data_IF_556438237395
#
_entry.id   IF_556438237395
#
_cell.length_a   1.000
_cell.length_b   1.000
_cell.length_c   1.000
_cell.angle_alpha   90.00
_cell.angle_beta   90.00
_cell.angle_gamma   90.00
#
_symmetry.space_group_name_H-M   'P 1'
#
loop_
_entity.id
_entity.type
_entity.pdbx_description
1 polymer ?
#
# COMPACT_ATOMS: atom_id res chain seq x y z
N UNK A 1 47.07 26.10 16.67
CA UNK A 1 45.53 26.18 17.00
C UNK A 1 44.55 25.87 15.73
N UNK A 2 44.64 24.52 15.55
CA UNK A 2 43.46 24.09 14.60
C UNK A 2 42.49 23.18 15.54
N UNK A 3 41.92 23.47 16.11
CA UNK A 3 40.67 22.70 16.60
C UNK A 3 39.84 21.78 15.76
N UNK A 4 40.37 20.54 14.92
CA UNK A 4 39.49 19.89 14.24
C UNK A 4 38.44 19.61 15.15
N UNK A 5 37.42 20.20 14.00
CA UNK A 5 35.53 19.70 14.47
C UNK A 5 35.75 18.30 14.01
N UNK A 6 36.09 17.58 15.28
CA UNK A 6 35.95 16.45 15.48
C UNK A 6 34.05 16.09 15.63
N UNK A 7 33.66 15.17 14.54
CA UNK A 7 32.08 15.23 13.99
C UNK A 7 31.94 13.54 15.70
N UNK A 8 31.72 14.32 16.76
CA UNK A 8 31.16 13.08 17.95
C UNK A 8 29.88 12.17 16.95
N UNK A 9 29.82 12.24 16.37
CA UNK A 9 28.18 11.33 16.06
C UNK A 9 28.71 10.14 14.96
N UNK A 10 30.01 10.22 14.80
CA UNK A 10 30.24 8.86 14.31
C UNK A 10 31.02 8.04 14.69
N UNK A 11 31.05 8.49 16.63
CA UNK A 11 31.81 7.69 17.60
C UNK A 11 30.88 7.64 18.44
N UNK A 12 29.53 7.50 18.19
CA UNK A 12 28.26 7.36 19.44
C UNK A 12 27.65 5.82 19.07
N UNK A 13 27.34 4.82 19.86
CA UNK A 13 27.04 3.78 19.91
C UNK A 13 25.36 4.15 19.52
N UNK A 14 25.02 4.90 18.33
CA UNK A 14 23.79 5.21 18.36
C UNK A 14 23.11 4.75 16.82
N UNK A 15 22.51 3.96 17.22
CA UNK A 15 21.47 2.97 15.94
C UNK A 15 20.58 4.20 15.55
N UNK A 16 21.28 5.11 14.25
CA UNK A 16 19.94 5.53 13.40
C UNK A 16 18.94 4.34 12.54
N UNK A 17 17.49 4.36 12.94
CA UNK A 17 16.76 3.69 11.99
C UNK A 17 16.06 4.85 10.97
N UNK A 18 15.41 4.82 9.83
CA UNK A 18 15.21 5.83 8.98
C UNK A 18 13.57 5.24 8.41
N UNK A 19 12.69 5.89 8.72
CA UNK A 19 11.47 5.32 9.01
C UNK A 19 11.24 5.38 7.09
N UNK A 20 12.05 5.50 6.19
CA UNK A 20 11.61 5.51 4.73
C UNK A 20 12.06 4.30 4.36
N UNK A 21 13.21 3.53 5.19
CA UNK A 21 13.66 2.04 4.86
C UNK A 21 12.39 1.29 4.87
N UNK A 22 11.38 1.41 5.68
CA UNK A 22 9.90 0.68 5.54
C UNK A 22 8.94 0.72 4.72
N UNK A 23 9.18 2.08 3.87
CA UNK A 23 8.11 2.36 3.03
C UNK A 23 7.84 0.88 2.16
N UNK A 24 6.92 0.91 1.40
CA UNK A 24 6.07 -0.51 0.86
C UNK A 24 6.98 0.09 -0.43
N UNK A 25 8.07 -1.38 -0.77
CA UNK A 25 8.47 -1.20 -2.24
C UNK A 25 7.92 -1.45 -3.05
N UNK A 26 6.38 -2.28 -3.33
CA UNK A 26 6.18 -2.96 -4.42
C UNK A 26 5.27 -1.62 -4.74
N UNK A 27 5.00 -1.67 -5.68
CA UNK A 27 3.70 -0.33 -6.61
C UNK A 27 2.78 -1.31 -6.16
N UNK A 28 1.81 0.20 -5.54
CA UNK A 28 0.47 -0.15 -5.04
C UNK A 28 -0.29 0.35 -6.58
N UNK A 29 -1.56 -0.39 -6.81
CA UNK A 29 -2.06 0.37 -7.96
C UNK A 29 -3.68 0.03 -7.76
N UNK A 30 -4.55 1.33 -7.90
CA UNK A 30 -6.04 1.44 -7.63
C UNK A 30 -6.45 0.97 -8.59
N UNK A 31 -7.66 -0.10 -8.38
CA UNK A 31 -8.52 -0.29 -8.64
C UNK A 31 -10.05 0.29 -8.51
N UNK A 32 -10.38 1.11 -9.02
CA UNK A 32 -11.82 2.09 -8.69
C UNK A 32 -12.68 1.49 -8.82
N UNK A 33 -14.06 0.33 -8.74
CA UNK A 33 -15.07 0.25 -8.74
C UNK A 33 -16.41 1.47 -9.43
N UNK A 34 -15.85 2.53 -8.94
CA UNK A 34 -16.77 4.01 -9.98
C UNK A 34 -16.32 3.39 -11.66
N UNK A 35 -15.37 3.59 -11.81
CA UNK A 35 -15.23 3.37 -13.62
C UNK A 35 -15.78 2.40 -13.71
N UNK A 36 -16.82 1.39 -13.68
CA UNK A 36 -17.44 0.04 -13.88
C UNK A 36 -19.13 0.54 -13.52
N UNK A 37 -19.49 1.47 -12.81
CA UNK A 37 -20.76 1.97 -12.65
C UNK A 37 -21.12 2.87 -13.57
N UNK A 38 -22.65 2.86 -13.61
CA UNK A 38 -23.46 3.74 -14.52
C UNK A 38 -23.80 4.88 -13.97
N UNK A 39 -22.80 5.73 -14.90
CA UNK A 39 -23.24 7.31 -14.10
C UNK A 39 -21.95 7.57 -13.11
N UNK A 40 -21.08 6.38 -13.29
CA UNK A 40 -20.22 6.57 -11.88
C UNK A 40 -21.04 6.55 -10.48
N UNK A 41 -22.24 5.73 -10.47
CA UNK A 41 -23.25 5.80 -9.02
C UNK A 41 -23.93 5.01 -8.81
N UNK A 42 -24.17 4.57 -10.08
CA UNK A 42 -25.19 2.66 -10.09
C UNK A 42 -24.88 1.35 -10.44
N UNK A 43 -24.61 1.04 -9.98
CA UNK A 43 -24.29 -0.69 -10.55
C UNK A 43 -25.08 -0.94 -11.14
N UNK A 44 -25.31 -1.15 -12.65
CA UNK A 44 -25.88 -2.21 -13.44
C UNK A 44 -25.15 -3.35 -13.79
N UNK A 45 -26.21 -4.84 -13.31
CA UNK A 45 -25.35 -6.06 -12.80
C UNK A 45 -24.85 -6.81 -14.47
N UNK A 46 -25.39 -6.44 -15.37
CA UNK A 46 -25.26 -6.74 -16.75
C UNK A 46 -24.22 -5.99 -17.46
N UNK A 47 -23.89 -4.93 -17.54
CA UNK A 47 -23.63 -4.16 -18.01
C UNK A 47 -21.90 -4.01 -16.97
N UNK A 48 -21.94 -4.35 -15.68
CA UNK A 48 -20.94 -4.44 -14.71
C UNK A 48 -19.91 -5.53 -14.87
N UNK A 49 -20.71 -6.33 -15.49
CA UNK A 49 -20.46 -8.07 -15.50
C UNK A 49 -19.37 -8.06 -16.59
N UNK A 50 -20.14 -7.31 -17.64
CA UNK A 50 -19.60 -6.96 -18.98
C UNK A 50 -18.31 -6.39 -19.25
N UNK A 51 -18.40 -5.14 -18.34
CA UNK A 51 -17.12 -4.17 -18.69
C UNK A 51 -15.77 -4.93 -18.18
N UNK A 52 -16.16 -5.61 -16.88
CA UNK A 52 -15.21 -6.75 -15.88
C UNK A 52 -14.72 -7.26 -17.18
N UNK A 53 -15.42 -8.06 -17.68
CA UNK A 53 -15.34 -9.56 -18.62
C UNK A 53 -14.34 -8.73 -19.82
N UNK A 54 -14.62 -7.58 -20.06
CA UNK A 54 -13.75 -6.73 -21.19
C UNK A 54 -12.14 -6.14 -20.55
N UNK A 55 -12.12 -5.88 -19.43
CA UNK A 55 -11.44 -5.53 -18.51
C UNK A 55 -9.59 -5.91 -18.77
N UNK A 56 -8.68 -5.39 -19.23
CA UNK A 56 -7.50 -6.19 -19.29
C UNK A 56 -6.80 -5.85 -17.69
N UNK A 57 -6.96 -7.01 -16.55
CA UNK A 57 -6.11 -7.15 -15.57
C UNK A 57 -4.88 -7.25 -15.83
N UNK A 58 -4.50 -7.89 -16.82
CA UNK A 58 -2.66 -7.92 -16.82
C UNK A 58 -2.34 -7.00 -16.25
N UNK A 59 -2.45 -5.66 -16.35
CA UNK A 59 -1.95 -3.98 -15.80
C UNK A 59 -1.33 -4.02 -14.59
N UNK A 60 -1.93 -5.43 -13.80
CA UNK A 60 -2.00 -5.57 -12.43
C UNK A 60 -0.69 -6.07 -11.88
N UNK A 61 -0.10 -6.67 -13.23
CA UNK A 61 0.38 -7.96 -12.14
C UNK A 61 1.40 -7.38 -11.70
N UNK A 62 2.43 -8.15 -10.88
CA UNK A 62 3.36 -7.66 -10.09
C UNK A 62 3.00 -6.72 -9.03
N UNK A 63 1.92 -5.98 -8.76
CA UNK A 63 1.34 -4.77 -8.13
C UNK A 63 0.79 -5.24 -6.85
N UNK A 64 0.26 -4.79 -5.94
CA UNK A 64 -0.29 -4.85 -5.08
C UNK A 64 -1.16 -3.78 -5.50
N UNK A 65 -2.84 -4.27 -5.30
CA UNK A 65 -4.07 -3.68 -5.60
C UNK A 65 -4.87 -3.07 -4.54
N UNK A 66 -5.11 -1.72 -4.87
CA UNK A 66 -5.82 -0.73 -3.92
C UNK A 66 -7.05 -1.14 -4.26
N UNK A 67 -7.95 -1.64 -3.69
CA UNK A 67 -9.41 -2.11 -4.44
C UNK A 67 -10.32 -1.18 -3.44
N UNK A 68 -10.87 -0.04 -4.34
CA UNK A 68 -11.75 1.29 -3.55
C UNK A 68 -13.07 1.27 -4.62
N UNK A 69 -13.78 1.66 -3.88
CA UNK A 69 -14.86 2.60 -4.63
C UNK A 69 -15.11 4.29 -4.36
N UNK A 70 -14.09 5.17 -5.44
CA UNK A 70 -14.46 6.71 -4.50
C UNK A 70 -15.31 7.69 -5.15
N UNK A 71 -16.30 6.56 -5.23
CA UNK A 71 -17.91 7.32 -4.67
C UNK A 71 -18.75 6.96 -3.66
N UNK A 72 -19.51 7.40 -3.26
CA UNK A 72 -20.49 7.36 -2.18
C UNK A 72 -21.76 6.31 -2.38
N UNK A 73 -21.48 5.65 -3.94
CA UNK A 73 -22.09 4.43 -4.57
C UNK A 73 -22.29 3.46 -3.61
N UNK A 74 -23.53 2.96 -3.22
CA UNK A 74 -24.04 1.89 -2.49
C UNK A 74 -23.14 0.39 -3.52
N UNK A 75 -22.33 -0.29 -3.52
CA UNK A 75 -21.51 -1.23 -3.96
C UNK A 75 -21.97 -2.62 -3.28
N UNK A 76 -22.82 -3.57 -4.13
CA UNK A 76 -22.60 -4.93 -2.63
C UNK A 76 -21.75 -5.50 -3.06
N UNK A 77 -21.73 -6.48 -1.65
CA UNK A 77 -20.21 -7.05 -1.55
C UNK A 77 -19.76 -8.00 -2.63
N UNK A 78 -20.76 -8.81 -3.44
CA UNK A 78 -20.27 -9.52 -4.53
C UNK A 78 -19.77 -8.94 -5.45
N UNK A 79 -20.03 -7.35 -5.82
CA UNK A 79 -18.95 -7.19 -6.91
C UNK A 79 -17.49 -7.13 -6.43
N UNK A 80 -17.42 -6.95 -5.12
CA UNK A 80 -15.72 -7.25 -4.27
C UNK A 80 -15.54 -8.06 -4.82
N UNK A 81 -16.14 -9.34 -4.41
CA UNK A 81 -15.72 -10.69 -4.91
C UNK A 81 -16.07 -10.80 -6.64
N UNK A 82 -16.24 -10.73 -7.26
CA UNK A 82 -16.39 -10.48 -8.72
C UNK A 82 -15.19 -9.98 -8.86
N UNK A 83 -14.59 -8.77 -8.70
CA UNK A 83 -13.49 -8.27 -9.31
C UNK A 83 -11.91 -8.96 -8.39
N UNK A 84 -12.30 -9.48 -7.70
CA UNK A 84 -11.05 -10.01 -6.40
C UNK A 84 -10.76 -11.30 -6.98
N UNK A 85 -12.02 -11.60 -7.36
CA UNK A 85 -11.34 -12.95 -8.87
C UNK A 85 -10.88 -13.44 -9.82
N UNK A 86 -10.91 -12.06 -10.28
CA UNK A 86 -10.15 -11.55 -11.97
C UNK A 86 -8.75 -11.20 -11.67
N UNK A 87 -8.49 -10.95 -9.97
CA UNK A 87 -7.25 -9.93 -9.50
C UNK A 87 -6.65 -11.11 -9.19
N UNK A 88 -7.18 -12.10 -8.21
CA UNK A 88 -6.40 -13.41 -7.39
C UNK A 88 -5.23 -13.96 -7.87
N UNK A 89 -5.21 -14.22 -9.11
CA UNK A 89 -4.13 -14.76 -9.97
C UNK A 89 -2.93 -13.91 -10.50
N UNK A 90 -3.21 -12.69 -10.22
CA UNK A 90 -2.91 -11.28 -11.48
C UNK A 90 -1.61 -10.67 -10.57
N UNK A 91 -2.59 -9.99 -9.54
CA UNK A 91 -1.89 -9.41 -8.59
C UNK A 91 -0.92 -9.66 -7.68
N UNK A 92 -0.16 -9.00 -6.77
CA UNK A 92 0.89 -10.12 -5.77
C UNK A 92 -0.28 -9.72 -4.81
N UNK A 93 -1.16 -8.69 -4.70
CA UNK A 93 -2.16 -8.98 -3.28
C UNK A 93 -3.17 -7.76 -3.23
N UNK A 94 -4.10 -7.98 -2.38
CA UNK A 94 -5.45 -7.42 -2.76
C UNK A 94 -5.80 -6.47 -1.41
N UNK A 95 -5.96 -5.50 -1.52
CA UNK A 95 -6.31 -4.59 -0.11
C UNK A 95 -7.33 -3.48 -0.65
N UNK A 96 -8.54 -4.05 0.22
CA UNK A 96 -9.44 -3.23 0.54
C UNK A 96 -9.00 -1.33 0.72
N UNK A 97 -9.04 -0.74 0.04
CA UNK A 97 -9.40 1.05 0.35
C UNK A 97 -8.47 1.65 -0.43
N UNK A 98 -8.29 3.09 -0.39
CA UNK A 98 -7.59 3.59 -1.27
C UNK A 98 -6.33 3.86 -1.10
N UNK A 99 -5.50 4.12 -1.85
CA UNK A 99 -3.71 3.76 -2.49
C UNK A 99 -3.23 4.08 -0.85
N UNK A 100 -3.80 5.61 -0.42
CA UNK A 100 -2.96 6.08 0.96
C UNK A 100 -3.45 5.31 2.02
N UNK A 101 -4.52 4.85 1.98
CA UNK A 101 -4.64 3.77 3.04
C UNK A 101 -3.96 2.62 3.09
N UNK A 102 -3.94 1.80 1.74
CA UNK A 102 -2.77 0.92 1.61
C UNK A 102 -1.67 0.65 1.68
N UNK A 103 -1.23 2.05 1.29
CA UNK A 103 0.06 2.34 1.81
C UNK A 103 0.84 2.38 3.47
N UNK A 104 -0.43 3.39 3.99
CA UNK A 104 -0.53 3.28 5.23
C UNK A 104 -0.12 2.10 5.70
N UNK A 105 -1.35 1.12 5.81
CA UNK A 105 -1.54 -0.39 6.27
C UNK A 105 0.02 -1.30 5.95
N UNK A 106 0.87 -0.88 4.66
CA UNK A 106 1.75 -1.70 4.23
C UNK A 106 2.86 -1.29 5.24
N UNK A 107 2.67 -0.05 5.45
CA UNK A 107 4.08 0.55 6.19
C UNK A 107 3.96 0.24 7.33
N UNK A 108 2.90 0.06 7.89
CA UNK A 108 2.92 0.05 9.72
C UNK A 108 3.14 -1.41 9.53
N UNK A 109 2.82 -2.65 8.69
CA UNK A 109 3.22 -3.82 8.99
C UNK A 109 4.75 -3.87 8.67
N UNK A 110 5.63 -3.46 7.76
CA UNK A 110 6.24 -3.14 7.86
C UNK A 110 7.33 -2.75 9.19
N UNK A 111 7.20 -1.44 9.81
CA UNK A 111 7.15 -1.45 11.12
C UNK A 111 7.00 -2.05 11.80
N UNK A 112 6.27 -2.91 12.60
CA UNK A 112 6.06 -3.99 13.18
C UNK A 112 6.61 -4.80 13.13
N UNK A 113 6.92 -5.42 11.78
CA UNK A 113 7.42 -6.51 11.53
C UNK A 113 9.44 -6.53 11.97
N UNK A 114 10.00 -5.23 12.53
CA UNK A 114 11.38 -4.69 13.10
C UNK A 114 11.67 -5.93 14.15
N UNK A 115 12.60 -6.71 14.09
CA UNK A 115 13.19 -7.40 14.83
C UNK A 115 13.74 -6.21 16.24
N UNK A 116 13.27 -5.70 17.46
CA UNK A 116 13.54 -5.16 18.40
C UNK A 116 14.71 -5.65 18.87
N UNK A 117 15.01 -6.90 19.38
CA UNK A 117 15.77 -7.64 20.03
C UNK A 117 17.17 -6.63 19.56
N UNK A 118 17.21 -6.09 18.00
CA UNK A 118 18.70 -5.47 17.96
C UNK A 118 18.71 -4.17 18.73
N UNK A 119 17.53 -3.69 19.38
CA UNK A 119 17.69 -2.12 20.16
C UNK A 119 17.69 -2.26 21.46
N UNK A 120 17.99 -3.81 22.27
CA UNK A 120 17.34 -3.45 23.64
C UNK A 120 18.87 -3.31 23.97
N UNK A 121 19.09 -2.47 24.75
CA UNK A 121 19.92 -1.49 25.93
C UNK A 121 20.97 -0.56 25.26
N UNK A 122 20.28 -0.20 23.61
CA UNK A 122 20.74 0.28 22.79
C UNK A 122 20.33 2.19 23.13
N UNK A 123 21.38 3.40 22.27
CA UNK A 123 20.41 4.58 22.25
C UNK A 123 20.08 4.09 20.65
N UNK A 124 18.97 4.80 20.58
CA UNK A 124 18.10 4.96 18.89
C UNK A 124 17.73 6.00 19.30
N UNK A 125 17.91 6.51 17.34
CA UNK A 125 17.13 7.72 17.05
C UNK A 125 16.42 7.43 15.78
N UNK A 126 15.10 7.79 15.59
CA UNK A 126 14.39 7.77 14.62
C UNK A 126 14.27 8.84 13.98
N UNK A 127 14.60 8.40 12.44
CA UNK A 127 14.62 10.16 11.51
C UNK A 127 13.04 9.63 11.06
N UNK A 128 12.13 10.67 11.13
CA UNK A 128 10.88 10.99 10.05
C UNK A 128 11.51 11.10 8.58
N UNK A 129 10.39 10.77 8.02
CA UNK A 129 10.11 11.34 6.65
C UNK A 129 9.30 12.97 6.32
#
# INVERSE_FOLDING_TARGET
>A
MNDNIVNRVANSDLITIDLADYSPKQTIAVFDVQNFLFEGVILKEKEFRKALKKFDFSIYSKKIVALQCSTEAIVPMWSYMLITSYLKNVATEIYFGGEKVVFQNLFLQNIKSIDSSEFVDKKVIVKGC
#
